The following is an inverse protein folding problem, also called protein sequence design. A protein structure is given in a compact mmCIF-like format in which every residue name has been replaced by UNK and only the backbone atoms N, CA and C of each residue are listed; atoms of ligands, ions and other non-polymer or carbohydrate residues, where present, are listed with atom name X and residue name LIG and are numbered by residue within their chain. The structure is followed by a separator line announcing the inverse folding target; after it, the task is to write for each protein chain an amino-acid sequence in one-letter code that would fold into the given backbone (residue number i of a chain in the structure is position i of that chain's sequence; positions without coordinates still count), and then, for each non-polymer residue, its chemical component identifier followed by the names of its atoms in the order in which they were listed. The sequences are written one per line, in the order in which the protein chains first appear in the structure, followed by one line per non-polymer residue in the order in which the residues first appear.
data_IF_513257441207
#
_entry.id   IF_513257441207
#
_cell.length_a   1.000
_cell.length_b   1.000
_cell.length_c   1.000
_cell.angle_alpha   90.00
_cell.angle_beta   90.00
_cell.angle_gamma   90.00
#
_symmetry.space_group_name_H-M   'P 1'
#
loop_
_entity.id
_entity.type
_entity.pdbx_description
1 polymer ?
#
# COMPACT_ATOMS: atom_id res chain seq x y z
N UNK A 1 -56.51 18.97 23.95
CA UNK A 1 -55.60 18.49 22.82
C UNK A 1 -54.76 17.82 23.26
N UNK A 2 -54.45 16.62 23.02
CA UNK A 2 -53.54 16.10 23.47
C UNK A 2 -52.70 15.69 21.97
N UNK A 3 -51.35 15.92 22.15
CA UNK A 3 -50.63 16.06 21.25
C UNK A 3 -50.38 14.08 21.03
N UNK A 4 -50.26 13.50 19.86
CA UNK A 4 -50.04 12.36 19.34
C UNK A 4 -47.97 12.75 19.07
N UNK A 5 -47.75 11.25 19.44
CA UNK A 5 -46.09 11.73 18.73
C UNK A 5 -45.88 11.17 17.37
N UNK A 6 -45.20 12.07 16.72
CA UNK A 6 -44.95 11.27 15.24
C UNK A 6 -44.36 9.98 15.45
N UNK A 7 -44.55 9.01 14.55
CA UNK A 7 -43.63 7.96 14.64
C UNK A 7 -42.23 7.95 13.66
N UNK A 8 -41.37 7.64 14.37
CA UNK A 8 -39.76 7.34 14.12
C UNK A 8 -40.04 6.88 12.35
N UNK A 9 -39.06 7.19 11.87
CA UNK A 9 -38.80 6.59 10.80
C UNK A 9 -38.16 5.06 10.85
N UNK A 10 -38.52 4.23 9.61
CA UNK A 10 -37.53 2.85 10.10
C UNK A 10 -35.89 2.99 9.99
N UNK A 11 -35.37 2.80 10.59
CA UNK A 11 -33.94 2.71 10.53
C UNK A 11 -33.71 1.32 9.37
N UNK A 12 -33.14 1.87 8.37
CA UNK A 12 -32.42 1.31 7.31
C UNK A 12 -31.64 -0.17 7.46
N UNK A 13 -32.07 -1.15 6.83
CA UNK A 13 -31.34 -2.88 7.32
C UNK A 13 -29.83 -2.23 7.10
N UNK A 14 -28.69 -2.81 8.08
CA UNK A 14 -27.71 -2.64 7.21
C UNK A 14 -27.77 -3.26 6.19
N UNK A 15 -27.07 -2.59 5.00
CA UNK A 15 -26.85 -3.09 3.78
C UNK A 15 -26.43 -4.61 3.92
N UNK A 16 -26.67 -5.74 3.04
CA UNK A 16 -26.22 -7.11 3.17
C UNK A 16 -24.91 -6.95 2.27
N UNK A 17 -23.77 -7.43 2.64
CA UNK A 17 -22.76 -7.58 1.69
C UNK A 17 -23.21 -8.51 0.66
N UNK A 18 -23.22 -8.03 -0.69
CA UNK A 18 -23.67 -8.94 -1.63
C UNK A 18 -22.99 -10.77 -1.85
N UNK A 19 -24.43 -11.30 -1.59
CA UNK A 19 -24.08 -12.76 -1.78
C UNK A 19 -23.86 -13.39 -2.92
N UNK A 20 -22.33 -13.73 -2.78
CA UNK A 20 -21.75 -14.93 -3.92
C UNK A 20 -21.07 -14.20 -5.28
N UNK A 21 -19.44 -13.47 -4.90
CA UNK A 21 -18.09 -13.11 -6.09
C UNK A 21 -18.23 -14.66 -6.24
N UNK A 22 -18.75 -14.58 -7.22
CA UNK A 22 -18.46 -15.93 -8.63
C UNK A 22 -16.80 -15.63 -8.89
N UNK A 23 -15.94 -15.08 -8.22
CA UNK A 23 -14.30 -15.37 -8.69
C UNK A 23 -13.64 -16.46 -8.42
N UNK A 24 -13.18 -16.75 -8.98
CA UNK A 24 -11.74 -18.11 -8.75
C UNK A 24 -10.90 -17.47 -7.89
N UNK A 25 -10.97 -17.72 -6.63
CA UNK A 25 -9.97 -17.26 -6.02
C UNK A 25 -8.19 -17.64 -5.72
N UNK A 26 -8.02 -18.81 -6.86
CA UNK A 26 -6.68 -19.37 -7.65
C UNK A 26 -6.42 -17.86 -8.67
N UNK A 27 -7.56 -17.53 -9.13
CA UNK A 27 -7.10 -15.91 -10.00
C UNK A 27 -6.70 -14.87 -9.19
N UNK A 28 -7.41 -14.64 -8.31
CA UNK A 28 -7.16 -13.40 -7.44
C UNK A 28 -5.96 -13.98 -6.71
N UNK A 29 -5.71 -14.92 -6.28
CA UNK A 29 -3.91 -14.99 -5.59
C UNK A 29 -2.95 -14.84 -6.91
N UNK A 30 -3.28 -15.56 -7.79
CA UNK A 30 -2.15 -15.05 -9.48
C UNK A 30 -1.93 -13.87 -9.43
N UNK A 31 -3.05 -13.02 -9.74
CA UNK A 31 -3.21 -11.68 -10.07
C UNK A 31 -2.68 -10.63 -8.97
N UNK A 32 -2.66 -11.37 -7.79
CA UNK A 32 -2.22 -10.63 -6.55
C UNK A 32 -0.33 -10.69 -6.62
N UNK A 33 0.02 -12.47 -6.46
CA UNK A 33 1.27 -12.32 -7.06
C UNK A 33 2.26 -11.58 -7.90
N UNK A 34 1.43 -11.60 -9.24
CA UNK A 34 1.84 -11.02 -10.08
C UNK A 34 2.12 -9.58 -10.09
N UNK A 35 1.01 -9.20 -9.26
CA UNK A 35 0.87 -7.06 -8.97
C UNK A 35 1.90 -7.48 -7.89
N UNK A 36 1.94 -7.65 -7.17
CA UNK A 36 3.62 -7.69 -6.08
C UNK A 36 4.77 -7.96 -6.66
N UNK A 37 5.17 -8.95 -7.77
CA UNK A 37 5.87 -9.18 -8.56
C UNK A 37 6.71 -7.88 -9.44
N UNK A 38 5.63 -7.43 -10.21
CA UNK A 38 5.60 -6.00 -11.06
C UNK A 38 5.93 -5.05 -10.26
N UNK A 39 5.55 -4.71 -8.97
CA UNK A 39 6.04 -3.89 -7.63
C UNK A 39 6.83 -4.19 -7.42
N UNK A 40 7.72 -4.53 -6.90
CA UNK A 40 9.20 -5.09 -7.28
C UNK A 40 10.38 -5.04 -8.15
N UNK A 41 9.59 -5.32 -9.12
CA UNK A 41 10.06 -5.03 -10.44
C UNK A 41 10.52 -3.52 -10.60
N UNK A 42 9.45 -2.58 -10.20
CA UNK A 42 9.12 -1.10 -10.16
C UNK A 42 10.40 -0.56 -9.15
N UNK A 43 10.25 -1.22 -8.17
CA UNK A 43 11.23 -0.52 -7.28
C UNK A 43 12.79 -0.99 -7.41
N UNK A 44 13.34 -2.21 -7.81
CA UNK A 44 14.34 -2.49 -8.61
C UNK A 44 14.42 -1.20 -9.98
N UNK A 45 14.02 -1.15 -10.63
CA UNK A 45 14.12 -0.30 -11.59
C UNK A 45 14.60 1.24 -11.41
N UNK A 46 14.04 1.29 -10.14
CA UNK A 46 13.97 2.72 -9.20
C UNK A 46 15.61 2.76 -8.99
N UNK A 47 15.63 1.85 -8.19
CA UNK A 47 17.13 1.69 -7.65
C UNK A 47 18.26 1.53 -8.44
N UNK A 48 17.48 0.77 -9.31
CA UNK A 48 18.50 1.15 -10.89
C UNK A 48 19.05 1.84 -11.45
N UNK A 49 17.75 3.35 -11.45
CA UNK A 49 18.11 4.54 -12.05
C UNK A 49 19.41 4.97 -11.41
N UNK A 50 20.30 5.06 -10.32
CA UNK A 50 21.09 5.48 -9.58
C UNK A 50 20.89 6.85 -8.36
N UNK A 51 21.58 6.60 -7.75
CA UNK A 51 22.14 7.07 -6.28
C UNK A 51 21.77 9.05 -6.46
N UNK A 52 21.60 9.46 -7.70
CA UNK A 52 21.55 11.19 -8.01
C UNK A 52 19.98 11.55 -8.26
N UNK A 53 18.96 10.42 -8.23
CA UNK A 53 17.98 11.72 -8.72
C UNK A 53 17.47 11.28 -7.96
N UNK A 54 16.72 12.83 -7.64
CA UNK A 54 15.88 13.44 -6.56
C UNK A 54 14.72 12.59 -6.33
N UNK A 55 13.91 12.88 -5.34
CA UNK A 55 12.68 11.64 -5.43
C UNK A 55 11.46 12.53 -5.36
N UNK A 56 11.79 13.77 -5.96
CA UNK A 56 10.81 14.29 -6.74
C UNK A 56 10.59 14.13 -8.20
N UNK A 57 11.31 13.84 -8.57
CA UNK A 57 11.88 13.64 -10.30
C UNK A 57 11.32 11.90 -10.58
N UNK A 58 11.86 11.02 -9.40
CA UNK A 58 11.55 9.75 -9.53
C UNK A 58 9.63 10.30 -9.29
N UNK A 59 9.20 9.99 -8.21
CA UNK A 59 8.00 10.51 -9.05
C UNK A 59 7.19 10.90 -9.59
N UNK A 60 7.38 12.11 -10.34
CA UNK A 60 6.91 12.44 -11.58
C UNK A 60 6.87 11.74 -12.25
N UNK A 61 8.24 11.16 -12.95
CA UNK A 61 7.93 9.65 -14.02
C UNK A 61 7.42 9.05 -13.69
N UNK A 62 7.59 8.29 -12.65
CA UNK A 62 6.88 7.37 -11.75
C UNK A 62 5.29 7.26 -12.69
N UNK A 63 4.68 8.45 -12.00
CA UNK A 63 3.20 9.07 -11.92
C UNK A 63 2.89 8.84 -13.28
N UNK A 64 3.89 9.69 -14.14
CA UNK A 64 3.54 10.02 -15.60
C UNK A 64 3.19 8.94 -15.98
N UNK A 65 4.64 8.21 -16.20
CA UNK A 65 4.10 6.96 -16.72
C UNK A 65 3.00 5.94 -16.52
N UNK A 66 2.77 5.81 -15.28
CA UNK A 66 1.84 5.08 -14.89
C UNK A 66 0.16 5.47 -15.38
N UNK A 67 -0.23 6.45 -15.72
CA UNK A 67 -1.23 6.76 -16.41
C UNK A 67 -1.05 6.24 -17.81
N UNK A 68 -0.48 5.52 -18.85
CA UNK A 68 -0.54 5.36 -20.04
C UNK A 68 -1.20 3.62 -19.59
N UNK A 69 -0.86 2.73 -18.90
CA UNK A 69 -1.39 1.18 -18.58
C UNK A 69 -2.74 1.88 -18.00
N UNK A 70 -3.19 2.92 -17.22
CA UNK A 70 -4.36 2.81 -16.65
C UNK A 70 -5.34 3.48 -17.53
N UNK A 71 -4.92 4.51 -18.64
CA UNK A 71 -5.72 5.17 -19.51
C UNK A 71 -6.09 3.67 -20.60
N UNK A 72 -5.22 3.05 -20.89
CA UNK A 72 -5.35 1.85 -21.75
C UNK A 72 -6.18 0.77 -21.30
N UNK A 73 -6.33 0.73 -19.86
CA UNK A 73 -6.94 -0.26 -19.47
C UNK A 73 -8.89 0.38 -19.06
N UNK A 74 -8.59 1.67 -18.84
CA UNK A 74 -9.70 2.52 -18.42
C UNK A 74 -10.70 2.50 -19.99
N UNK A 75 -10.01 2.64 -21.22
CA UNK A 75 -10.58 2.53 -22.44
C UNK A 75 -10.67 1.31 -22.98
N UNK A 76 -10.08 0.09 -22.55
CA UNK A 76 -10.46 -0.99 -22.90
C UNK A 76 -11.67 -1.64 -22.30
N UNK A 77 -11.72 -1.11 -21.23
CA UNK A 77 -13.17 -1.22 -20.00
C UNK A 77 -14.20 -0.54 -20.55
N UNK A 78 -14.05 0.67 -21.48
CA UNK A 78 -15.40 1.48 -21.70
C UNK A 78 -15.38 2.37 -20.81
N UNK A 79 -14.55 2.80 -19.64
CA UNK A 79 -14.67 3.66 -18.09
C UNK A 79 -14.35 4.94 -18.45
N UNK A 80 -13.98 5.42 -19.35
CA UNK A 80 -12.56 6.12 -19.03
C UNK A 80 -13.61 7.49 -19.02
N UNK A 81 -14.76 7.51 -19.75
CA UNK A 81 -15.58 9.01 -19.61
C UNK A 81 -15.91 8.93 -17.74
N UNK A 82 -16.46 7.98 -17.28
CA UNK A 82 -16.67 7.99 -16.21
C UNK A 82 -15.48 8.02 -14.94
N UNK A 83 -13.92 8.11 -15.55
CA UNK A 83 -13.30 7.77 -14.37
C UNK A 83 -12.78 9.20 -14.32
N UNK A 84 -13.28 10.38 -15.16
CA UNK A 84 -13.11 11.83 -15.08
C UNK A 84 -14.30 12.66 -13.76
N UNK A 85 -15.08 12.07 -13.41
CA UNK A 85 -15.96 12.11 -12.71
C UNK A 85 -15.94 12.31 -11.57
N UNK A 86 -15.69 13.24 -10.53
CA UNK A 86 -15.70 13.54 -9.30
C UNK A 86 -16.62 13.78 -8.63
N UNK A 87 -17.02 13.71 -7.31
CA UNK A 87 -17.77 14.44 -6.83
C UNK A 87 -16.89 15.09 -5.14
N UNK A 88 -15.63 15.04 -4.96
CA UNK A 88 -15.16 15.04 -3.53
C UNK A 88 -13.62 15.71 -4.29
N UNK A 89 -13.35 16.73 -5.22
CA UNK A 89 -11.79 16.90 -5.95
C UNK A 89 -11.10 17.40 -4.29
N UNK A 90 -11.38 18.05 -3.40
CA UNK A 90 -10.71 18.13 -2.82
C UNK A 90 -10.30 16.97 -1.91
N UNK A 91 -11.28 15.96 -1.42
CA UNK A 91 -10.52 14.72 -1.32
C UNK A 91 -9.96 14.20 -1.66
N UNK A 92 -9.25 14.10 -3.30
CA UNK A 92 -8.73 13.72 -4.13
C UNK A 92 -7.53 14.60 -3.69
N UNK A 93 -7.49 15.33 -3.75
CA UNK A 93 -6.01 16.47 -3.49
C UNK A 93 -5.68 16.32 -2.35
N UNK A 94 -6.53 16.43 -1.11
CA UNK A 94 -5.83 15.61 0.38
C UNK A 94 -5.13 14.62 0.73
N UNK A 95 -5.57 13.81 -0.07
CA UNK A 95 -5.48 12.32 -0.48
C UNK A 95 -4.54 11.99 -1.30
N UNK A 96 -4.09 12.75 -2.69
CA UNK A 96 -2.79 13.04 -3.17
C UNK A 96 -1.97 13.70 -2.43
N UNK A 97 -1.97 14.71 -1.83
CA UNK A 97 -0.98 15.56 -1.36
C UNK A 97 -0.22 14.57 -0.30
N UNK A 98 -0.69 13.97 0.75
CA UNK A 98 -0.23 12.73 2.07
C UNK A 98 0.08 11.73 1.01
N UNK A 99 -0.19 11.22 0.27
CA UNK A 99 0.27 10.29 -0.53
C UNK A 99 1.38 10.12 -1.43
N UNK A 100 1.38 11.29 -2.24
CA UNK A 100 2.23 11.94 -3.18
C UNK A 100 3.76 11.74 -1.71
N UNK A 101 3.54 12.29 -0.81
CA UNK A 101 4.91 12.64 -0.20
C UNK A 101 5.15 10.99 0.19
N UNK A 102 4.35 10.54 0.98
CA UNK A 102 4.25 8.88 1.20
C UNK A 102 5.52 8.66 0.22
N UNK A 103 4.89 8.40 -0.79
CA UNK A 103 5.77 7.97 -1.63
C UNK A 103 7.00 8.69 -2.38
N UNK A 104 7.32 10.20 -2.30
CA UNK A 104 8.29 10.30 -2.52
C UNK A 104 9.58 10.37 -0.80
N UNK A 105 9.22 10.12 0.30
CA UNK A 105 9.91 10.06 0.78
C UNK A 105 10.29 8.15 0.87
N UNK A 106 8.86 7.14 0.84
CA UNK A 106 9.36 5.79 0.34
C UNK A 106 10.13 5.39 -0.70
N UNK A 107 10.28 6.18 -1.85
CA UNK A 107 11.90 6.39 -2.88
C UNK A 107 12.48 7.04 -2.52
N UNK A 108 13.18 8.33 -2.02
CA UNK A 108 14.28 8.65 -1.01
C UNK A 108 14.63 7.30 0.36
N UNK A 109 14.13 6.95 0.68
CA UNK A 109 14.37 5.68 0.74
C UNK A 109 14.94 4.63 0.57
N UNK A 110 14.12 4.06 -0.63
CA UNK A 110 14.57 2.82 -1.28
C UNK A 110 16.16 3.16 -2.47
N UNK A 111 16.14 4.46 -2.54
CA UNK A 111 17.78 5.33 -2.80
C UNK A 111 18.65 4.77 -1.81
N UNK A 112 18.74 4.88 -0.72
CA UNK A 112 19.52 5.15 0.79
C UNK A 112 19.51 3.48 1.01
N UNK A 113 18.94 2.38 1.01
CA UNK A 113 18.91 1.23 1.85
C UNK A 113 18.97 0.16 0.83
N UNK A 114 19.59 -0.66 1.49
CA UNK A 114 19.23 -2.15 0.53
C UNK A 114 17.93 -2.60 0.32
N UNK A 115 17.80 -3.04 -0.95
CA UNK A 115 16.04 -2.78 -1.68
C UNK A 115 15.65 -3.84 -0.26
N UNK A 116 16.14 -5.13 0.41
CA UNK A 116 15.11 -5.64 1.03
C UNK A 116 14.91 -4.89 2.71
N UNK A 117 15.81 -4.43 2.98
CA UNK A 117 15.39 -3.64 4.26
C UNK A 117 14.54 -2.51 3.60
N UNK A 118 14.46 -1.90 2.92
CA UNK A 118 13.53 -0.69 2.19
C UNK A 118 12.01 -1.62 2.51
N UNK A 119 11.98 -2.94 1.77
CA UNK A 119 10.56 -3.34 2.01
C UNK A 119 10.34 -3.88 3.08
N UNK A 120 11.53 -4.54 3.54
CA UNK A 120 10.90 -4.90 5.16
C UNK A 120 10.35 -4.07 6.20
N UNK A 121 10.83 -3.01 5.98
CA UNK A 121 10.64 -1.70 6.88
C UNK A 121 9.69 -0.89 6.39
N UNK A 122 8.81 -0.87 5.41
CA UNK A 122 7.93 -0.19 4.70
C UNK A 122 6.40 -1.14 5.42
N UNK A 123 6.58 -2.68 5.61
CA UNK A 123 5.86 -3.08 6.24
C UNK A 123 5.26 -2.69 7.64
N UNK A 124 5.84 -1.66 8.03
CA UNK A 124 4.82 -0.58 8.89
C UNK A 124 3.88 -0.36 8.90
N UNK A 125 3.60 0.09 7.83
CA UNK A 125 2.26 0.83 7.18
C UNK A 125 1.21 0.47 7.25
N UNK A 126 0.85 -1.15 7.11
CA UNK A 126 -0.18 -1.99 7.44
C UNK A 126 -0.58 -1.55 8.75
N UNK A 127 0.29 -1.73 9.22
CA UNK A 127 0.55 -2.20 10.99
C UNK A 127 0.00 -0.91 12.04
N UNK A 128 0.73 0.25 11.17
CA UNK A 128 0.26 1.70 11.40
C UNK A 128 -1.07 2.20 10.99
N UNK A 129 -1.44 1.18 9.96
CA UNK A 129 -2.92 1.51 9.30
C UNK A 129 -3.78 0.71 10.27
N UNK A 130 -4.08 -0.04 11.15
CA UNK A 130 -4.55 -0.40 11.96
C UNK A 130 -4.70 0.36 13.45
N UNK A 131 -3.51 0.95 13.51
CA UNK A 131 -3.38 1.73 14.89
C UNK A 131 -4.49 3.16 14.56
N UNK A 132 -3.90 3.83 12.97
CA UNK A 132 -4.71 4.99 12.99
C UNK A 132 -6.68 4.46 12.34
N UNK A 133 -6.82 3.39 12.09
CA UNK A 133 -8.24 3.09 11.55
C UNK A 133 -8.74 2.81 13.27
N UNK A 134 -8.32 2.36 14.17
CA UNK A 134 -8.72 2.37 15.64
C UNK A 134 -9.15 4.14 15.89
N UNK A 135 -7.95 4.84 15.84
CA UNK A 135 -8.16 6.31 16.21
C UNK A 135 -8.88 7.30 15.28
N UNK A 136 -8.95 7.24 14.16
CA UNK A 136 -9.39 8.31 13.32
C UNK A 136 -10.91 7.55 12.70
N UNK A 137 -11.00 6.11 12.67
CA UNK A 137 -12.38 5.78 12.40
C UNK A 137 -13.21 5.15 13.22
N UNK A 138 -12.15 5.16 14.58
CA UNK A 138 -13.13 4.49 16.05
C UNK A 138 -13.51 2.95 15.84
N UNK A 139 -12.74 2.53 15.07
CA UNK A 139 -13.00 0.72 14.80
C UNK A 139 -12.45 0.22 16.23
N UNK A 140 -13.18 -0.49 16.42
CA UNK A 140 -13.02 -1.44 17.49
C UNK A 140 -12.33 -2.62 17.28
N UNK A 141 -10.91 -2.57 17.91
CA UNK A 141 -9.95 -3.41 17.52
C UNK A 141 -9.40 -4.67 18.96
N UNK A 142 -9.50 -5.55 18.56
CA UNK A 142 -9.56 -6.59 19.72
C UNK A 142 -8.03 -6.68 19.67
N UNK A 143 -7.63 -7.17 21.46
CA UNK A 143 -6.50 -7.12 21.56
C UNK A 143 -5.67 -8.05 21.08
N UNK A 144 -5.80 -9.15 20.21
CA UNK A 144 -4.73 -10.30 19.83
C UNK A 144 -4.17 -8.97 18.44
N UNK A 145 -4.98 -8.03 17.86
CA UNK A 145 -4.36 -6.98 16.67
C UNK A 145 -4.00 -6.06 17.53
N UNK A 146 -4.03 -5.44 18.38
CA UNK A 146 -2.85 -4.87 19.53
C UNK A 146 -1.34 -5.60 19.17
N UNK A 147 -1.70 -6.74 20.11
CA UNK A 147 -0.76 -7.44 20.60
C UNK A 147 0.44 -7.48 19.08
N UNK A 148 -0.89 -8.06 17.94
CA UNK A 148 0.44 -8.41 16.83
C UNK A 148 0.66 -7.26 16.04
N UNK A 149 0.26 -5.67 15.98
CA UNK A 149 1.30 -4.93 16.28
C UNK A 149 2.11 -4.15 16.76
N UNK A 150 2.27 -4.47 17.94
CA UNK A 150 3.31 -4.23 18.85
C UNK A 150 4.26 -4.87 18.50
N UNK A 151 4.23 -6.37 18.22
CA UNK A 151 4.98 -7.14 17.99
C UNK A 151 5.87 -7.08 16.72
N UNK A 152 4.89 -7.00 15.50
CA UNK A 152 5.28 -6.37 13.95
C UNK A 152 6.18 -4.98 14.05
N UNK A 153 6.02 -4.04 14.87
CA UNK A 153 6.87 -2.96 15.29
C UNK A 153 7.61 -2.81 15.96
N UNK A 154 7.52 -3.88 16.71
CA UNK A 154 9.16 -4.58 17.23
C UNK A 154 10.28 -5.10 16.33
N UNK A 155 9.76 -5.66 15.46
CA UNK A 155 10.48 -6.30 14.40
C UNK A 155 10.85 -5.40 13.50
N UNK A 156 10.44 -4.42 12.90
CA UNK A 156 10.85 -3.37 12.22
C UNK A 156 11.69 -2.52 13.22
N UNK A 157 11.53 -2.25 14.61
CA UNK A 157 12.79 -1.57 14.69
C UNK A 157 13.85 -2.99 14.94
N UNK A 158 13.50 -4.25 14.91
CA UNK A 158 15.20 -4.89 15.17
C UNK A 158 15.47 -4.67 13.69
N UNK A 159 14.94 -4.55 12.39
CA UNK A 159 15.24 -4.58 11.13
C UNK A 159 15.97 -2.29 11.27
N UNK A 160 15.68 -1.62 11.73
CA UNK A 160 15.92 -0.36 11.26
C UNK A 160 17.31 -0.09 12.40
N UNK A 161 17.42 -1.06 13.42
CA UNK A 161 18.45 -1.02 14.87
C UNK A 161 19.82 -0.62 14.21
N UNK A 162 20.59 -1.65 13.39
CA UNK A 162 21.91 -1.58 13.18
C UNK A 162 22.34 -0.18 12.09
N UNK A 163 21.43 0.43 11.14
CA UNK A 163 21.17 1.59 10.26
C UNK A 163 21.23 2.75 10.73
N UNK A 164 20.63 2.96 12.52
CA UNK A 164 20.39 3.67 13.07
C UNK A 164 21.63 4.00 14.46
N UNK A 165 22.44 2.68 14.10
CA UNK A 165 23.48 2.56 15.81
C UNK A 165 24.58 1.80 15.92
N UNK A 166 25.25 1.36 14.35
CA UNK A 166 25.72 1.26 14.26
C UNK A 166 27.19 1.43 12.79
N UNK A 167 28.17 2.23 13.25
CA UNK A 167 29.25 2.45 13.00
C UNK A 167 29.27 3.65 11.85
N UNK A 168 28.87 4.78 12.25
CA UNK A 168 29.01 6.36 11.33
C UNK A 168 28.49 7.47 11.24
N UNK A 169 28.91 8.35 11.74
CA UNK A 169 28.08 9.49 12.13
C UNK A 169 26.52 9.87 12.48
N UNK A 170 26.16 8.98 13.32
CA UNK A 170 25.10 9.05 14.39
C UNK A 170 23.94 8.85 13.13
N UNK A 171 22.56 9.74 13.16
CA UNK A 171 21.09 10.00 12.94
C UNK A 171 21.56 10.94 11.67
N UNK A 172 22.75 11.04 11.10
CA UNK A 172 23.37 11.36 9.46
C UNK A 172 23.87 10.92 8.60
N UNK A 173 24.16 9.54 9.34
CA UNK A 173 24.31 8.50 7.56
C UNK A 173 23.03 7.93 6.76
N UNK A 174 23.67 8.38 5.35
CA UNK A 174 22.88 7.85 4.64
C UNK A 174 21.58 7.04 4.93
N UNK A 175 21.86 5.90 5.27
CA UNK A 175 21.32 4.99 5.82
C UNK A 175 20.38 4.97 7.22
N UNK A 176 20.21 5.80 7.49
CA UNK A 176 19.56 6.52 8.95
C UNK A 176 18.75 7.37 8.15
N UNK A 177 18.99 7.87 6.97
CA UNK A 177 18.14 8.63 6.49
C UNK A 177 16.90 8.18 5.70
N UNK A 178 17.50 6.94 5.43
CA UNK A 178 16.69 6.48 4.44
C UNK A 178 15.85 5.21 5.19
N UNK A 179 16.36 5.01 6.61
CA UNK A 179 15.42 4.83 7.50
C UNK A 179 14.03 5.44 8.24
N UNK A 180 14.56 6.56 8.37
CA UNK A 180 13.72 7.71 8.92
C UNK A 180 12.26 7.81 7.70
N UNK A 181 12.84 8.08 6.03
CA UNK A 181 12.10 8.48 5.23
C UNK A 181 11.04 7.32 4.98
N UNK A 182 11.68 5.92 5.06
CA UNK A 182 10.90 4.78 4.82
C UNK A 182 9.36 4.81 5.92
N UNK A 183 10.28 5.14 7.21
CA UNK A 183 8.85 4.97 8.44
C UNK A 183 8.26 6.07 7.87
N UNK A 184 8.21 7.25 7.85
CA UNK A 184 7.85 8.52 7.50
C UNK A 184 6.56 8.17 6.65
N UNK A 185 7.24 7.27 5.13
CA UNK A 185 6.52 6.95 4.18
C UNK A 185 5.81 5.99 4.91
N UNK A 186 5.96 5.22 5.78
CA UNK A 186 4.69 3.90 6.24
C UNK A 186 3.83 5.07 6.94
N UNK A 187 3.67 5.72 7.57
CA UNK A 187 2.72 6.59 8.92
C UNK A 187 2.06 7.43 7.87
N UNK A 188 2.53 8.28 6.54
CA UNK A 188 1.70 8.56 6.08
C UNK A 188 1.22 8.16 4.92
N UNK A 189 1.57 7.06 4.64
CA UNK A 189 0.61 5.54 3.85
C UNK A 189 -0.74 5.27 4.55
N UNK A 190 -0.07 4.90 5.21
CA UNK A 190 -1.12 4.57 6.82
C UNK A 190 -2.61 5.82 7.03
N UNK A 191 -2.13 7.12 6.55
CA UNK A 191 -2.73 8.66 6.72
C UNK A 191 -3.47 7.96 5.71
N UNK A 192 -3.05 7.97 4.14
CA UNK A 192 -3.22 8.17 2.85
C UNK A 192 -4.73 6.51 2.64
N UNK A 193 -3.98 5.87 3.28
CA UNK A 193 -5.17 4.35 2.73
C UNK A 193 -6.48 4.72 3.95
N UNK A 194 -6.55 5.38 5.11
CA UNK A 194 -7.59 5.85 5.65
C UNK A 194 -8.12 6.81 5.08
N UNK A 195 -7.69 7.89 4.28
CA UNK A 195 -8.39 8.56 3.17
C UNK A 195 -8.89 7.89 1.68
N UNK A 196 -8.16 6.92 1.71
CA UNK A 196 -8.63 6.50 0.47
C UNK A 196 -10.17 5.35 0.87
N UNK A 197 -9.97 5.03 2.43
CA UNK A 197 -11.31 4.24 2.81
C UNK A 197 -11.81 4.99 2.94
N UNK A 198 -12.38 6.03 3.25
CA UNK A 198 -13.04 7.32 3.22
C UNK A 198 -13.92 7.49 1.89
N UNK A 199 -12.68 7.75 0.45
CA UNK A 199 -13.14 7.88 -0.34
C UNK A 199 -13.51 6.96 -1.64
N UNK A 200 -13.81 5.93 -1.19
CA UNK A 200 -14.13 4.71 -1.82
C UNK A 200 -15.81 4.56 -1.55
N UNK A 201 -16.06 5.12 -0.46
CA UNK A 201 -17.60 5.29 -0.46
C UNK A 201 -18.23 6.36 -1.33
N UNK A 202 -17.52 7.23 -1.86
CA UNK A 202 -18.28 8.45 -2.60
C UNK A 202 -17.62 8.09 -4.18
N UNK A 203 -16.67 7.51 -4.55
CA UNK A 203 -15.45 7.67 -5.26
C UNK A 203 -15.32 6.07 -6.10
N UNK A 204 -15.03 6.01 -7.28
CA UNK A 204 -15.06 4.74 -8.05
C UNK A 204 -13.20 4.40 -7.75
N UNK A 205 -12.82 3.19 -7.44
CA UNK A 205 -11.41 2.63 -7.37
C UNK A 205 -10.36 3.23 -8.70
N UNK A 206 -11.09 3.39 -9.89
CA UNK A 206 -10.24 3.43 -10.80
C UNK A 206 -9.83 5.32 -11.15
N UNK A 207 -10.99 5.85 -10.89
CA UNK A 207 -11.04 7.49 -10.44
C UNK A 207 -10.14 7.81 -9.22
N UNK A 208 -10.06 7.30 -8.18
CA UNK A 208 -8.78 7.30 -6.80
C UNK A 208 -7.60 6.68 -7.33
N UNK A 209 -7.37 5.94 -8.45
CA UNK A 209 -5.51 5.65 -8.87
C UNK A 209 -5.54 6.41 -9.79
N UNK A 210 -6.51 7.17 -11.02
CA UNK A 210 -6.40 8.02 -12.18
C UNK A 210 -6.12 9.90 -11.38
N UNK A 211 -6.69 9.90 -10.41
CA UNK A 211 -6.42 11.25 -9.83
C UNK A 211 -5.78 11.17 -8.72
N UNK A 212 -5.40 9.75 -8.10
CA UNK A 212 -3.70 9.88 -7.95
C UNK A 212 -2.67 10.19 -8.38
N UNK A 213 -2.55 9.69 -9.80
CA UNK A 213 -1.30 9.78 -10.69
C UNK A 213 -1.47 10.81 -11.20
N UNK A 214 -2.79 11.32 -11.48
CA UNK A 214 -2.51 13.33 -12.26
C UNK A 214 -1.87 13.94 -10.94
N UNK A 215 -2.45 14.11 -9.47
CA UNK A 215 -1.94 14.69 -8.73
C UNK A 215 -0.40 14.39 -8.25
N UNK A 216 -0.25 13.07 -8.20
CA UNK A 216 1.34 13.00 -7.98
C UNK A 216 1.87 13.36 -9.31
N UNK A 217 1.48 13.68 -10.42
CA UNK A 217 2.32 14.45 -11.87
C UNK A 217 2.77 15.37 -11.45
N UNK A 218 1.57 16.01 -11.19
CA UNK A 218 1.57 17.58 -10.85
C UNK A 218 2.49 18.44 -9.83
N UNK A 219 2.10 17.47 -8.40
CA UNK A 219 2.61 18.40 -7.44
C UNK A 219 4.64 17.61 -7.17
N UNK A 220 4.22 16.88 -7.87
CA UNK A 220 6.13 16.47 -8.24
C UNK A 220 6.72 17.12 -9.44
N UNK A 221 5.69 18.05 -10.30
CA UNK A 221 6.57 18.58 -11.17
C UNK A 221 7.05 20.05 -10.72
N UNK A 222 5.72 20.48 -9.73
CA UNK A 222 6.84 21.55 -8.61
C UNK A 222 7.97 20.79 -8.22
N UNK A 223 8.43 20.34 -7.78
CA UNK A 223 9.83 19.86 -7.65
C UNK A 223 10.71 20.26 -8.31
N UNK A 224 10.37 20.13 -9.46
CA UNK A 224 11.79 20.45 -11.05
C UNK A 224 12.61 21.66 -10.61
N UNK A 225 12.21 22.93 -10.14
CA UNK A 225 12.80 23.94 -9.61
C UNK A 225 14.11 23.63 -8.59
N UNK A 226 14.02 22.41 -7.67
CA UNK A 226 15.26 22.24 -6.35
C UNK A 226 15.79 21.17 -7.31
N UNK A 227 16.72 21.46 -8.35
CA UNK A 227 17.41 20.23 -8.88
C UNK A 227 17.52 19.08 -9.44
N UNK A 228 16.63 18.89 -10.76
CA UNK A 228 16.29 17.84 -11.22
C UNK A 228 17.19 17.75 -11.76
N UNK A 229 18.02 16.35 -12.33
CA UNK A 229 18.90 16.34 -13.36
C UNK A 229 19.04 15.95 -14.55
N UNK A 230 18.77 16.00 -15.47
CA UNK A 230 18.25 15.49 -17.11
C UNK A 230 18.72 13.87 -17.14
N UNK A 231 17.83 13.13 -16.87
CA UNK A 231 18.16 11.75 -17.08
C UNK A 231 18.98 11.66 -18.70
N UNK A 232 19.73 10.79 -18.95
CA UNK A 232 19.98 10.11 -19.84
C UNK A 232 19.05 9.12 -20.48
N UNK A 233 19.09 8.42 -21.61
CA UNK A 233 18.12 7.80 -22.02
C UNK A 233 17.96 6.59 -21.42
N UNK A 234 19.10 5.86 -20.83
CA UNK A 234 18.87 4.45 -20.12
C UNK A 234 18.50 4.71 -18.88
N UNK A 235 18.83 6.07 -18.25
CA UNK A 235 18.00 6.35 -16.82
C UNK A 235 16.26 6.75 -17.12
N UNK A 236 15.84 7.67 -18.10
CA UNK A 236 14.41 8.08 -18.71
C UNK A 236 13.94 6.10 -19.08
N UNK A 237 14.41 5.68 -19.72
CA UNK A 237 13.99 3.96 -20.28
C UNK A 237 13.78 3.59 -18.77
N UNK A 238 14.73 3.22 -17.93
CA UNK A 238 14.40 2.47 -16.51
C UNK A 238 13.18 3.43 -15.61
N UNK A 239 12.77 4.61 -16.09
CA UNK A 239 11.89 5.48 -15.01
C UNK A 239 10.79 5.27 -15.93
N UNK A 240 10.89 5.21 -17.36
CA UNK A 240 9.64 4.94 -18.34
C UNK A 240 8.75 3.39 -17.51
N UNK A 241 10.22 2.12 -17.87
CA UNK A 241 9.43 1.22 -17.48
C UNK A 241 8.94 1.09 -16.17
N UNK A 242 9.53 1.80 -14.92
CA UNK A 242 9.13 1.34 -13.38
C UNK A 242 7.95 2.38 -12.96
N UNK A 243 7.30 3.63 -13.91
CA UNK A 243 6.16 4.18 -13.80
C UNK A 243 5.34 3.22 -14.81
N UNK A 244 5.44 2.56 -15.62
CA UNK A 244 4.61 1.55 -16.59
C UNK A 244 4.50 0.31 -15.60
N UNK A 245 5.30 -0.27 -14.91
CA UNK A 245 5.07 -1.44 -13.94
C UNK A 245 4.29 -0.95 -12.51
N UNK A 246 4.35 0.16 -12.27
CA UNK A 246 3.48 0.78 -11.16
C UNK A 246 2.32 1.08 -11.26
N UNK A 247 1.73 1.46 -12.91
CA UNK A 247 0.10 1.19 -13.49
C UNK A 247 -0.28 0.39 -13.56
N UNK A 248 0.65 -0.49 -14.08
CA UNK A 248 0.30 -2.04 -14.15
C UNK A 248 -0.08 -2.73 -12.97
N UNK A 249 0.88 -2.86 -12.06
CA UNK A 249 0.86 -3.29 -10.64
C UNK A 249 -0.57 -3.47 -10.17
N UNK A 250 -1.08 -1.79 -10.33
CA UNK A 250 -2.48 -1.09 -9.28
C UNK A 250 -3.48 -1.39 -10.36
N UNK A 251 -3.28 -1.87 -11.45
CA UNK A 251 -4.56 -2.68 -12.59
C UNK A 251 -4.56 -4.37 -12.07
N UNK A 252 -3.29 -4.64 -11.90
CA UNK A 252 -3.43 -6.07 -11.22
C UNK A 252 -3.91 -6.31 -9.62
N UNK A 253 -3.51 -5.37 -8.49
CA UNK A 253 -3.65 -5.58 -7.37
C UNK A 253 -5.41 -5.15 -7.78
N UNK A 254 -6.05 -3.52 -8.25
CA UNK A 254 -7.59 -3.87 -8.27
C UNK A 254 -8.66 -5.16 -8.50
N UNK A 255 -7.84 -5.87 -9.79
CA UNK A 255 -8.10 -7.12 -10.38
C UNK A 255 -8.46 -8.15 -9.33
N UNK A 256 -7.19 -8.68 -8.53
CA UNK A 256 -7.20 -9.16 -7.39
C UNK A 256 -8.38 -9.35 -6.41
N UNK A 257 -8.48 -8.12 -5.98
CA UNK A 257 -9.82 -7.82 -5.42
C UNK A 257 -11.22 -7.80 -5.28
N UNK A 258 -11.43 -8.32 -6.88
CA UNK A 258 -12.33 -8.82 -7.63
C UNK A 258 -12.34 -9.82 -7.76
N UNK A 259 -11.69 -10.44 -7.62
CA UNK A 259 -11.77 -12.64 -7.44
C UNK A 259 -11.37 -13.33 -6.37
N UNK A 260 -11.04 -12.44 -5.22
CA UNK A 260 -10.71 -13.14 -4.22
C UNK A 260 -11.16 -12.17 -3.02
N UNK A 261 -11.79 -12.23 -1.99
CA UNK A 261 -11.91 -11.77 -0.68
C UNK A 261 -9.88 -11.39 0.25
N UNK A 262 -10.46 -10.41 0.10
CA UNK A 262 -8.76 -9.14 1.08
C UNK A 262 -7.76 -9.80 1.59
N UNK A 263 -9.17 -10.46 2.57
CA UNK A 263 -8.59 -11.76 3.52
C UNK A 263 -7.92 -12.77 2.99
N UNK A 264 -8.03 -13.43 1.70
CA UNK A 264 -7.50 -15.05 1.23
C UNK A 264 -6.35 -14.44 0.19
N UNK A 265 -6.24 -13.13 -0.14
CA UNK A 265 -4.88 -12.71 -0.92
C UNK A 265 -4.06 -11.80 -0.16
N UNK A 266 -4.19 -11.70 0.92
CA UNK A 266 -3.16 -10.93 2.13
C UNK A 266 -2.18 -11.16 2.54
N UNK A 267 -1.96 -12.77 2.61
CA UNK A 267 -0.65 -13.67 3.09
C UNK A 267 0.37 -13.18 1.86
N UNK A 268 0.03 -12.92 0.59
CA UNK A 268 0.55 -13.35 -1.09
C UNK A 268 1.10 -11.73 -1.00
N UNK A 269 1.01 -10.73 0.35
CA UNK A 269 1.95 -9.71 -0.13
C UNK A 269 3.50 -9.98 0.04
N UNK A 270 3.48 -10.92 0.93
CA UNK A 270 4.81 -11.26 1.71
C UNK A 270 5.61 -11.38 1.02
N UNK A 271 5.34 -12.04 -0.52
CA UNK A 271 5.62 -12.38 -1.55
C UNK A 271 7.24 -11.41 -2.03
N UNK A 272 6.78 -10.01 -1.68
CA UNK A 272 7.54 -9.17 -1.86
C UNK A 272 9.15 -8.78 -1.77
N UNK A 273 8.90 -9.79 0.23
CA UNK A 273 10.02 -9.74 0.86
C UNK A 273 10.53 -10.15 0.72
N UNK A 274 9.95 -12.06 -0.57
CA UNK A 274 10.98 -13.00 -0.82
C UNK A 274 12.12 -12.27 -2.53
N UNK A 275 11.04 -11.82 -2.95
CA UNK A 275 11.14 -11.17 -4.06
C UNK A 275 12.49 -10.04 -3.75
N UNK A 276 12.39 -9.35 -3.13
CA UNK A 276 13.49 -8.27 -2.79
C UNK A 276 14.47 -8.95 -1.99
N UNK A 277 14.88 -9.96 -1.41
CA UNK A 277 15.85 -10.59 -0.84
C UNK A 277 16.38 -10.75 -1.97
N UNK A 278 15.63 -12.30 -2.60
CA UNK A 278 16.81 -12.14 -4.36
C UNK A 278 16.87 -11.05 -5.20
N UNK A 279 16.23 -10.08 -5.14
CA UNK A 279 17.06 -9.56 -5.90
C UNK A 279 17.68 -8.37 -5.17
N UNK A 280 17.96 -8.24 -4.12
CA UNK A 280 18.82 -7.05 -3.77
C UNK A 280 19.75 -7.88 -3.59
N UNK A 281 20.07 -9.11 -3.19
CA UNK A 281 20.91 -10.43 -3.49
C UNK A 281 21.87 -10.74 -4.84
N UNK A 282 20.97 -10.77 -5.87
CA UNK A 282 21.22 -11.47 -7.18
C UNK A 282 22.16 -9.87 -7.99
N UNK A 283 21.02 -8.69 -7.75
CA UNK A 283 21.33 -7.68 -8.54
C UNK A 283 22.06 -6.43 -7.94
N UNK A 284 21.88 -6.54 -6.92
CA UNK A 284 22.42 -5.14 -6.06
C UNK A 284 23.57 -5.80 -5.00
N UNK A 285 23.72 -6.70 -4.86
CA UNK A 285 24.29 -7.53 -3.80
C UNK A 285 24.16 -7.26 -2.67
N UNK A 286 22.94 -6.95 -1.84
CA UNK A 286 22.73 -6.34 -0.64
C UNK A 286 22.37 -7.87 0.12
N UNK A 287 23.55 -8.26 1.03
CA UNK A 287 23.09 -9.44 1.26
C UNK A 287 22.71 -9.75 2.83
N UNK A 288 21.54 -9.78 3.04
CA UNK A 288 20.69 -10.09 4.28
C UNK A 288 20.79 -10.10 5.59
N UNK A 289 21.13 -9.11 6.12
CA UNK A 289 21.66 -9.16 7.86
C UNK A 289 21.06 -10.32 8.65
N UNK A 290 21.56 -10.87 9.45
CA UNK A 290 20.35 -11.43 10.62
C UNK A 290 19.63 -10.99 11.08
N UNK A 291 19.70 -9.00 11.71
CA UNK A 291 18.84 -8.24 12.37
C UNK A 291 18.01 -8.26 11.26
N UNK A 292 18.23 -8.29 9.96
CA UNK A 292 16.75 -7.98 8.61
C UNK A 292 16.14 -9.22 8.78
N UNK A 293 16.75 -10.64 8.82
CA UNK A 293 15.92 -11.24 8.47
C UNK A 293 15.03 -11.99 10.30
N UNK A 294 15.34 -11.73 10.83
CA UNK A 294 14.74 -11.68 12.37
C UNK A 294 13.29 -10.95 12.22
N UNK A 295 13.82 -10.00 12.15
CA UNK A 295 13.24 -8.87 11.97
C UNK A 295 12.20 -9.09 11.41
N UNK A 296 12.05 -9.03 9.64
CA UNK A 296 11.29 -9.67 8.92
C UNK A 296 10.61 -10.77 8.98
N UNK A 297 11.18 -11.55 9.85
CA UNK A 297 9.97 -13.14 10.42
C UNK A 297 9.35 -12.74 11.55
N UNK A 298 9.75 -12.13 12.47
CA UNK A 298 8.63 -11.05 13.24
C UNK A 298 7.49 -10.52 12.92
N UNK A 299 7.83 -8.87 11.81
CA UNK A 299 6.64 -8.37 11.42
C UNK A 299 5.76 -9.87 10.08
N UNK A 300 6.54 -10.53 9.56
CA UNK A 300 5.43 -11.49 8.81
C UNK A 300 4.66 -12.51 9.47
N UNK A 301 5.46 -13.28 10.48
CA UNK A 301 4.45 -13.81 11.42
C UNK A 301 3.30 -12.94 12.46
N UNK A 302 3.64 -11.80 12.79
CA UNK A 302 2.65 -11.00 13.41
C UNK A 302 1.74 -11.14 12.03
N UNK A 303 1.64 -10.47 11.07
CA UNK A 303 0.76 -10.61 10.21
C UNK A 303 0.02 -11.58 10.10
N UNK A 304 0.78 -12.77 9.15
CA UNK A 304 0.41 -14.28 9.07
C UNK A 304 -0.68 -14.37 10.10
N UNK A 305 -0.12 -14.39 11.45
CA UNK A 305 -0.81 -14.74 12.81
C UNK A 305 -2.79 -13.91 12.65
N UNK A 306 -2.37 -12.42 12.43
CA UNK A 306 -3.85 -11.56 12.39
C UNK A 306 -4.39 -12.35 11.40
N UNK A 307 -4.15 -12.76 10.55
CA UNK A 307 -4.93 -12.97 9.33
C UNK A 307 -5.27 -14.44 9.34
N UNK A 308 -4.80 -15.27 10.04
CA UNK A 308 -5.18 -16.35 10.75
C UNK A 308 -6.67 -16.62 11.54
N UNK A 309 -5.95 -15.64 12.50
CA UNK A 309 -7.13 -15.20 13.78
C UNK A 309 -8.60 -14.78 13.16
N UNK A 310 -8.36 -13.56 12.51
CA UNK A 310 -9.57 -13.27 11.55
C UNK A 310 -10.29 -14.00 11.27
N UNK A 311 -9.51 -15.02 10.21
CA UNK A 311 -10.42 -16.38 9.43
C UNK A 311 -11.02 -17.04 10.39
N UNK A 312 -10.61 -17.60 11.52
CA UNK A 312 -10.83 -18.59 12.29
C UNK A 312 -12.53 -17.87 13.01
N UNK A 313 -11.90 -16.58 13.49
CA UNK A 313 -13.22 -15.90 14.28
C UNK A 313 -14.68 -15.82 12.95
N UNK A 314 -14.00 -15.78 11.54
CA UNK A 314 -14.98 -15.40 10.62
C UNK A 314 -15.94 -16.89 10.66
N UNK A 315 -14.99 -17.91 10.17
CA UNK A 315 -15.66 -19.46 10.32
C UNK A 315 -16.56 -19.80 11.86
N UNK A 316 -16.43 -18.94 12.91
CA UNK A 316 -17.13 -19.40 14.22
C UNK A 316 -18.11 -18.65 13.83
N UNK A 317 -18.07 -17.21 13.80
CA UNK A 317 -19.47 -16.51 13.32
C UNK A 317 -20.57 -16.82 12.57
N UNK A 318 -19.57 -17.45 11.08
CA UNK A 318 -20.67 -18.33 10.12
C UNK A 318 -21.18 -19.81 10.80
N UNK A 319 -20.68 -20.29 11.45
CA UNK A 319 -20.98 -21.37 12.21
C UNK A 319 -22.09 -20.93 13.48
N UNK A 320 -22.05 -20.60 13.93
CA UNK A 320 -22.72 -19.80 15.14
C UNK A 320 -24.21 -19.31 14.30
N UNK A 321 -23.86 -18.77 13.42
CA UNK A 321 -25.28 -18.10 12.54
C UNK A 321 -25.96 -19.63 11.78
N UNK A 322 -25.84 -20.42 11.43
CA UNK A 322 -25.91 -21.72 10.75
C UNK A 322 -26.96 -22.35 12.16
N UNK A 323 -26.10 -22.39 13.28
CA UNK A 323 -27.10 -22.29 14.81
C UNK A 323 -28.18 -21.71 14.73
N UNK A 324 -28.37 -20.83 14.58
CA UNK A 324 -29.60 -19.53 14.90
C UNK A 324 -30.49 -19.44 13.99
N UNK A 325 -30.39 -20.09 12.70
CA UNK A 325 -31.44 -20.14 11.94
C UNK A 325 -32.75 -21.05 12.34
N UNK A 326 -33.83 -20.39 12.57
CA UNK A 326 -34.70 -21.19 13.31
C UNK A 326 -35.33 -22.26 12.18
N UNK A 327 -35.07 -23.79 12.57
CA UNK A 327 -36.34 -24.13 12.16
C UNK A 327 -37.75 -24.22 12.83
N UNK A 328 -38.17 -23.07 11.99
CA UNK A 328 -39.96 -22.34 12.23
C UNK A 328 -39.75 -21.16 12.10
#
# INVERSE_FOLDING_TARGET
MTEQPTPTPPQAAPAQPPAGQSGSPMIGILLKVASVSVFVTMSTLIKASGEGMPAGQIVFFRSAFAIVPILVFLTVRGQLDTAWRTASPLSHFRRGLVGVTAMGLGFYGIMRLPLPDAIAIGYAMPLLTVVFAAVFLGETVRIFRWSAVAVGLGGVLIISWPRLSLFGDGFGSSEALGVMAVLASATLGATAMILVRKLILTEKTPTIVLYFSLTATVLSLATLPFGWIMPDWQTLGLMAMAGFCGGLGQILLTQSYRHADVSTIAPFEYTSIVLGILIGYFIFGDVPTWTMLTGTAIVVGAGIFVILREHALGLERKAQRKLVTPQG
#
